data_IF_850252525707
#
_entry.id   IF_850252525707
#
_cell.length_a   1.000
_cell.length_b   1.000
_cell.length_c   1.000
_cell.angle_alpha   90.00
_cell.angle_beta   90.00
_cell.angle_gamma   90.00
#
_symmetry.space_group_name_H-M   'P 1'
#
loop_
_entity.id
_entity.type
_entity.pdbx_description
1 polymer ?
#
# COMPACT_ATOMS: atom_id res chain seq x y z
N UNK A 1 51.48 29.27 -4.80
CA UNK A 1 50.27 28.76 -4.34
C UNK A 1 48.85 30.16 -4.79
N UNK A 2 48.07 29.25 -5.77
CA UNK A 2 47.44 30.38 -6.63
C UNK A 2 46.18 30.58 -5.83
N UNK A 3 45.78 32.05 -4.53
CA UNK A 3 44.58 31.70 -4.27
C UNK A 3 43.71 32.07 -5.38
N UNK A 4 42.45 31.49 -5.10
CA UNK A 4 41.38 31.88 -5.54
C UNK A 4 40.68 32.51 -4.97
N UNK A 5 40.55 34.21 -5.79
CA UNK A 5 39.47 35.12 -5.72
C UNK A 5 38.42 35.10 -5.78
N UNK A 6 37.38 34.87 -4.39
CA UNK A 6 35.97 34.51 -4.72
C UNK A 6 35.43 35.33 -5.69
N UNK A 7 35.01 36.05 -6.63
CA UNK A 7 34.79 36.74 -7.92
C UNK A 7 32.81 36.75 -7.85
N UNK A 8 32.88 35.93 -7.00
CA UNK A 8 31.07 35.87 -6.96
C UNK A 8 30.46 37.11 -6.09
N UNK A 9 29.60 38.13 -6.98
CA UNK A 9 29.18 39.29 -6.91
C UNK A 9 28.17 39.09 -5.75
N UNK A 10 27.44 37.77 -5.20
CA UNK A 10 26.47 37.42 -4.33
C UNK A 10 26.78 37.29 -3.09
N UNK A 11 28.16 36.96 -3.07
CA UNK A 11 29.16 37.13 -1.67
C UNK A 11 29.10 38.78 -1.17
N UNK A 12 28.24 40.00 -1.18
CA UNK A 12 28.38 41.55 -0.84
C UNK A 12 26.84 41.51 0.34
N UNK A 13 27.80 41.30 1.59
CA UNK A 13 26.97 41.46 2.52
C UNK A 13 26.66 42.85 2.99
N UNK A 14 25.85 43.19 2.66
CA UNK A 14 25.60 44.82 2.78
C UNK A 14 25.35 44.83 4.75
N UNK A 15 26.25 45.23 5.37
CA UNK A 15 26.28 45.29 7.07
C UNK A 15 25.30 46.30 7.32
N UNK A 16 24.26 46.60 7.14
CA UNK A 16 23.04 47.34 7.21
C UNK A 16 22.16 46.50 8.37
N UNK A 17 22.26 47.77 9.60
CA UNK A 17 21.86 47.02 11.06
C UNK A 17 20.40 46.51 10.95
N UNK A 18 20.42 45.29 11.23
CA UNK A 18 18.58 44.69 12.21
C UNK A 18 18.34 44.33 11.03
N UNK A 19 18.17 43.78 9.52
CA UNK A 19 17.89 42.35 9.30
C UNK A 19 18.41 40.77 9.88
N UNK A 20 16.90 40.76 10.16
CA UNK A 20 16.58 39.38 10.80
C UNK A 20 17.19 38.35 9.68
N UNK A 21 18.88 37.71 10.26
CA UNK A 21 19.47 36.61 9.09
C UNK A 21 18.69 35.56 8.82
N UNK A 22 17.22 35.45 8.35
CA UNK A 22 17.09 34.25 8.21
C UNK A 22 18.06 33.52 7.88
N UNK A 23 18.61 32.11 8.76
CA UNK A 23 20.01 31.23 8.15
C UNK A 23 19.17 30.33 7.65
N UNK A 24 18.92 30.52 6.01
CA UNK A 24 18.89 29.80 5.05
C UNK A 24 19.78 28.40 4.61
N UNK A 25 19.23 27.90 5.61
CA UNK A 25 19.67 26.33 6.18
C UNK A 25 20.96 25.60 4.43
N UNK A 26 20.91 26.85 3.33
CA UNK A 26 21.71 26.56 2.41
C UNK A 26 22.51 27.22 1.60
N UNK A 27 22.67 28.54 2.58
CA UNK A 27 23.43 29.18 1.60
C UNK A 27 24.98 28.66 1.87
N UNK A 28 25.45 29.35 0.52
CA UNK A 28 27.11 28.79 -0.04
C UNK A 28 27.68 29.69 0.65
N UNK A 29 28.55 29.66 1.50
CA UNK A 29 29.80 29.94 2.14
C UNK A 29 31.19 29.78 1.78
N UNK A 30 31.69 31.05 1.54
CA UNK A 30 32.99 30.64 1.04
C UNK A 30 33.90 30.36 2.03
N UNK A 31 35.17 29.54 1.57
CA UNK A 31 36.04 29.71 3.28
C UNK A 31 36.09 30.57 3.87
N UNK A 32 36.38 31.54 3.16
CA UNK A 32 36.87 33.01 3.40
C UNK A 32 35.88 33.92 4.72
N UNK A 33 34.64 33.40 4.65
CA UNK A 33 33.04 33.68 4.98
C UNK A 33 32.80 32.99 6.11
N UNK A 34 33.55 31.98 6.70
CA UNK A 34 33.14 30.86 7.41
C UNK A 34 33.18 31.81 8.56
N UNK A 35 32.34 32.04 9.89
CA UNK A 35 31.96 32.44 10.94
C UNK A 35 33.07 31.49 11.60
N UNK A 36 33.68 32.01 12.32
CA UNK A 36 35.10 31.38 13.96
C UNK A 36 34.05 30.60 15.01
N UNK A 37 34.65 29.77 15.96
CA UNK A 37 36.08 29.73 15.81
C UNK A 37 36.08 27.82 16.06
N UNK A 38 34.81 27.43 16.36
CA UNK A 38 35.32 25.56 16.78
C UNK A 38 34.77 24.37 15.75
N UNK A 39 33.82 25.04 14.30
CA UNK A 39 33.76 24.08 13.44
C UNK A 39 34.84 24.28 12.46
N UNK A 40 35.62 22.85 12.64
CA UNK A 40 36.57 21.95 11.39
C UNK A 40 35.69 22.81 10.16
N UNK A 41 36.49 23.62 9.25
CA UNK A 41 36.37 23.65 7.94
C UNK A 41 36.40 22.16 7.20
N UNK A 42 35.20 21.57 6.04
CA UNK A 42 35.06 20.30 5.74
C UNK A 42 35.01 21.06 4.06
N UNK A 43 35.30 20.30 3.41
CA UNK A 43 34.93 20.73 1.54
C UNK A 43 33.47 19.50 1.52
N UNK A 44 32.85 21.24 1.24
CA UNK A 44 31.41 20.85 0.79
C UNK A 44 31.02 19.30 -0.02
N UNK A 45 30.11 18.24 0.15
CA UNK A 45 29.87 17.60 -0.67
C UNK A 45 29.16 17.76 -1.29
N UNK A 46 29.23 16.59 -2.78
CA UNK A 46 27.97 17.11 -3.39
C UNK A 46 26.82 16.45 -3.44
N UNK A 47 25.58 16.90 -3.27
CA UNK A 47 24.32 16.44 -3.44
C UNK A 47 24.39 15.22 -3.92
N UNK A 48 23.52 13.73 -3.46
CA UNK A 48 23.80 12.40 -4.13
C UNK A 48 22.51 12.88 -5.26
N UNK A 49 21.35 13.41 -5.31
CA UNK A 49 20.62 13.48 -5.96
C UNK A 49 20.59 14.52 -7.47
N UNK A 50 21.23 15.73 -6.70
CA UNK A 50 21.27 16.59 -7.38
C UNK A 50 22.48 17.13 -8.11
N UNK A 51 23.33 16.61 -7.27
CA UNK A 51 25.04 17.32 -7.58
C UNK A 51 25.48 18.22 -7.07
N UNK A 52 24.56 19.28 -6.51
CA UNK A 52 24.93 20.42 -5.91
C UNK A 52 25.66 20.55 -4.74
N UNK A 53 26.57 20.91 -4.22
CA UNK A 53 27.36 21.27 -2.76
C UNK A 53 26.47 21.76 -1.51
N UNK A 54 26.60 20.51 -0.76
CA UNK A 54 26.48 21.32 0.71
C UNK A 54 26.92 20.96 1.76
N UNK A 55 27.06 21.89 2.44
CA UNK A 55 27.96 21.31 3.93
C UNK A 55 27.10 20.97 4.71
N UNK A 56 27.96 20.01 5.27
CA UNK A 56 27.96 18.51 6.53
C UNK A 56 28.40 19.31 7.97
N UNK A 57 27.26 19.25 8.60
CA UNK A 57 27.68 19.55 10.19
C UNK A 57 28.27 18.48 10.88
N UNK A 58 29.08 18.83 12.02
CA UNK A 58 30.01 17.36 12.63
C UNK A 58 29.04 16.50 13.59
N UNK A 59 27.62 16.92 13.66
CA UNK A 59 27.27 16.38 15.05
C UNK A 59 26.46 15.07 14.61
N UNK A 60 26.92 14.28 13.68
CA UNK A 60 26.11 12.67 13.38
C UNK A 60 27.04 11.75 12.95
N UNK A 61 27.19 10.70 13.59
CA UNK A 61 28.14 9.95 13.76
C UNK A 61 27.72 8.41 12.64
N UNK A 62 26.44 8.81 12.21
CA UNK A 62 25.69 7.49 11.70
C UNK A 62 26.27 7.69 9.63
N UNK A 63 25.80 7.29 9.00
CA UNK A 63 26.54 7.42 7.43
C UNK A 63 24.65 8.90 7.14
N UNK A 64 25.43 9.83 7.17
CA UNK A 64 24.70 11.21 6.67
C UNK A 64 24.50 10.85 4.90
N UNK A 65 23.57 10.61 5.14
CA UNK A 65 23.12 10.96 3.65
C UNK A 65 22.63 12.57 2.90
N UNK A 66 23.66 12.79 2.21
CA UNK A 66 24.33 14.18 1.91
C UNK A 66 23.19 14.92 0.69
N UNK A 67 22.61 15.46 1.05
CA UNK A 67 21.00 15.93 0.69
C UNK A 67 21.12 17.86 0.41
N UNK A 68 21.03 18.53 -0.41
CA UNK A 68 20.83 19.80 -0.53
C UNK A 68 19.37 20.40 0.37
N UNK A 69 18.02 19.37 -0.04
CA UNK A 69 16.81 19.85 0.28
C UNK A 69 15.79 19.30 0.76
N UNK A 70 14.46 18.82 1.09
CA UNK A 70 13.44 18.36 1.29
C UNK A 70 13.26 17.23 0.17
N UNK A 71 13.22 18.29 -0.90
CA UNK A 71 12.79 17.54 -2.29
C UNK A 71 13.92 16.51 -2.69
N UNK A 72 15.50 17.17 -1.84
CA UNK A 72 16.05 16.15 -2.55
C UNK A 72 16.14 14.78 -1.81
N UNK A 73 15.62 14.78 -0.33
CA UNK A 73 15.68 13.88 0.48
C UNK A 73 14.78 13.14 0.38
N UNK A 74 13.62 13.17 0.12
CA UNK A 74 12.74 12.83 -0.87
C UNK A 74 12.87 11.62 -1.65
N UNK A 75 13.09 12.26 -2.70
CA UNK A 75 14.11 11.67 -4.17
C UNK A 75 15.02 10.51 -3.97
N UNK A 76 16.19 10.83 -2.79
CA UNK A 76 17.00 9.93 -2.46
C UNK A 76 16.51 8.53 -1.84
N UNK A 77 15.38 8.69 -1.13
CA UNK A 77 14.37 7.87 -0.05
C UNK A 77 13.88 6.89 -1.65
N UNK A 78 12.80 7.12 -1.89
CA UNK A 78 12.68 7.16 -3.40
C UNK A 78 13.33 6.25 -4.31
N UNK A 79 14.83 6.48 -4.24
CA UNK A 79 15.44 6.02 -5.35
C UNK A 79 16.00 4.44 -4.23
N UNK A 80 16.27 4.92 -3.35
CA UNK A 80 16.99 3.60 -2.03
C UNK A 80 16.02 3.18 -1.93
N UNK A 81 14.43 3.11 -2.14
CA UNK A 81 13.33 2.36 -1.78
C UNK A 81 13.37 1.15 -3.00
N UNK A 82 13.40 2.28 -4.19
CA UNK A 82 13.33 1.29 -5.32
C UNK A 82 14.78 0.36 -5.44
N UNK A 83 15.67 0.63 -5.21
CA UNK A 83 16.74 -0.55 -5.33
C UNK A 83 17.13 -1.53 -4.16
N UNK A 84 16.43 -1.21 -2.99
CA UNK A 84 16.34 -2.09 -2.31
C UNK A 84 15.28 -3.25 -2.66
N UNK A 85 13.96 -2.61 -3.02
CA UNK A 85 13.18 -3.49 -3.75
C UNK A 85 13.66 -4.38 -4.90
N UNK A 86 14.28 -4.14 -6.19
CA UNK A 86 15.02 -4.81 -6.95
C UNK A 86 15.53 -6.05 -6.38
N UNK A 87 16.75 -5.85 -5.35
CA UNK A 87 17.57 -6.61 -5.06
C UNK A 87 16.57 -7.46 -3.99
N UNK A 88 15.73 -7.20 -3.71
CA UNK A 88 14.63 -8.48 -2.61
C UNK A 88 13.79 -9.33 -4.14
N UNK A 89 13.90 -9.28 -4.89
CA UNK A 89 12.99 -10.29 -5.80
C UNK A 89 13.41 -11.51 -5.58
N UNK A 90 12.35 -12.19 -5.39
CA UNK A 90 12.47 -13.65 -5.03
C UNK A 90 11.47 -14.27 -6.02
N UNK A 91 11.95 -14.94 -6.77
CA UNK A 91 11.23 -16.50 -7.60
C UNK A 91 10.53 -17.22 -7.05
N UNK A 92 9.17 -17.39 -7.27
CA UNK A 92 8.14 -18.62 -6.27
C UNK A 92 7.14 -18.83 -7.23
N UNK A 93 6.80 -19.88 -6.98
CA UNK A 93 5.80 -20.52 -7.83
C UNK A 93 3.99 -20.30 -7.12
N UNK A 94 2.88 -19.82 -8.16
CA UNK A 94 1.59 -19.56 -7.73
C UNK A 94 1.09 -20.62 -7.18
N UNK A 95 0.55 -20.56 -5.89
CA UNK A 95 -0.07 -22.00 -5.83
C UNK A 95 -1.49 -22.44 -6.04
N UNK A 96 -1.99 -21.25 -7.08
CA UNK A 96 -3.21 -21.73 -8.14
C UNK A 96 -2.90 -21.74 -9.33
N UNK A 97 -1.98 -21.34 -9.84
CA UNK A 97 -2.33 -21.81 -11.28
C UNK A 97 -0.81 -22.36 -11.51
N UNK A 98 0.19 -22.50 -10.98
CA UNK A 98 1.67 -23.20 -11.26
C UNK A 98 2.76 -22.36 -11.35
N UNK A 99 2.45 -20.75 -12.13
CA UNK A 99 3.18 -19.93 -12.80
C UNK A 99 4.41 -19.43 -11.89
N UNK A 100 5.68 -19.40 -12.68
CA UNK A 100 6.40 -18.97 -11.68
C UNK A 100 6.42 -17.37 -11.78
N UNK A 101 6.43 -16.86 -10.66
CA UNK A 101 6.59 -15.29 -10.61
C UNK A 101 7.55 -13.99 -9.16
N UNK A 102 7.80 -12.96 -9.91
CA UNK A 102 8.79 -12.53 -9.20
C UNK A 102 7.41 -11.73 -8.04
N UNK A 103 8.38 -11.70 -6.76
CA UNK A 103 7.75 -10.55 -5.45
C UNK A 103 8.90 -10.18 -4.75
N UNK A 104 8.58 -9.61 -3.80
CA UNK A 104 9.24 -8.88 -3.08
C UNK A 104 9.19 -9.36 -1.41
N UNK A 105 8.27 -10.10 -1.26
CA UNK A 105 8.27 -10.58 0.14
C UNK A 105 8.07 -12.46 -0.11
N UNK A 106 9.00 -13.06 1.26
CA UNK A 106 9.11 -14.51 1.07
C UNK A 106 7.97 -14.82 1.22
N UNK A 107 6.76 -14.48 1.84
CA UNK A 107 5.41 -15.39 1.88
C UNK A 107 4.40 -15.13 0.88
N UNK A 108 4.99 -14.47 -0.23
CA UNK A 108 3.76 -14.45 -1.11
C UNK A 108 3.33 -15.58 -1.94
N UNK A 109 2.58 -16.10 -2.05
CA UNK A 109 1.93 -16.89 -2.56
C UNK A 109 1.29 -16.92 -3.73
N UNK A 110 1.04 -15.80 -4.44
CA UNK A 110 0.34 -15.92 -5.96
C UNK A 110 0.74 -15.02 -6.44
N UNK A 111 0.77 -15.13 -7.87
CA UNK A 111 1.15 -14.44 -8.74
C UNK A 111 0.56 -12.84 -8.97
N UNK A 112 -0.49 -13.08 -8.74
CA UNK A 112 -1.60 -11.94 -9.41
C UNK A 112 -2.49 -11.61 -8.14
N UNK A 113 -3.44 -10.47 -7.75
CA UNK A 113 -4.40 -10.26 -7.32
C UNK A 113 -5.49 -10.73 -7.80
N UNK A 114 -6.02 -11.48 -8.80
CA UNK A 114 -6.90 -11.99 -9.36
C UNK A 114 -6.68 -13.74 -8.82
N UNK A 115 -5.55 -14.40 -8.71
CA UNK A 115 -5.23 -15.36 -8.38
C UNK A 115 -5.28 -15.75 -6.90
N UNK A 116 -4.66 -14.82 -5.92
CA UNK A 116 -5.05 -14.66 -4.27
C UNK A 116 -6.50 -14.27 -4.45
N UNK A 117 -7.09 -13.32 -4.80
CA UNK A 117 -9.12 -13.35 -4.83
C UNK A 117 -9.49 -15.20 -5.12
N UNK A 118 -9.39 -15.68 -6.26
CA UNK A 118 -9.69 -16.94 -6.20
C UNK A 118 -9.45 -17.63 -5.58
N UNK A 119 -8.55 -18.01 -4.98
CA UNK A 119 -7.78 -19.01 -3.85
C UNK A 119 -8.48 -18.41 -2.46
N UNK A 120 -8.64 -17.07 -2.24
CA UNK A 120 -9.53 -16.72 -1.21
C UNK A 120 -11.59 -16.92 -1.29
N UNK A 121 -11.80 -17.16 -2.28
CA UNK A 121 -12.82 -17.44 -2.59
C UNK A 121 -12.88 -19.02 -2.45
N UNK A 122 -12.14 -19.96 -3.17
CA UNK A 122 -11.45 -21.10 -2.69
C UNK A 122 -11.83 -21.53 -1.36
N UNK A 123 -11.27 -21.12 -0.59
CA UNK A 123 -10.84 -21.42 0.73
C UNK A 123 -12.37 -20.79 1.49
N UNK A 124 -12.69 -20.12 1.05
CA UNK A 124 -14.31 -19.47 1.44
C UNK A 124 -15.29 -20.72 1.76
N UNK A 125 -15.31 -21.27 0.08
CA UNK A 125 -16.31 -22.59 -0.23
C UNK A 125 -17.18 -21.82 -1.12
N UNK A 126 -17.20 -20.10 -1.26
CA UNK A 126 -17.46 -19.73 -2.38
C UNK A 126 -17.93 -20.81 -3.67
N UNK A 127 -18.89 -20.68 -3.66
CA UNK A 127 -18.83 -21.25 -5.35
C UNK A 127 -18.29 -20.64 -6.69
N UNK A 128 -17.58 -20.79 -7.61
CA UNK A 128 -17.50 -19.96 -9.22
C UNK A 128 -18.99 -19.57 -9.36
N UNK A 129 -18.83 -18.46 -10.45
CA UNK A 129 -19.96 -17.73 -11.07
C UNK A 129 -20.37 -19.24 -12.16
N UNK A 130 -19.54 -20.05 -12.63
CA UNK A 130 -20.05 -20.68 -13.05
C UNK A 130 -20.58 -22.32 -12.40
N UNK A 131 -20.48 -22.32 -10.90
CA UNK A 131 -21.35 -22.81 -10.22
C UNK A 131 -22.75 -22.28 -9.66
N UNK A 132 -22.37 -21.29 -9.83
CA UNK A 132 -23.68 -20.29 -9.35
C UNK A 132 -24.35 -20.26 -10.56
N UNK A 133 -23.84 -20.64 -12.04
CA UNK A 133 -24.93 -20.46 -12.90
C UNK A 133 -25.60 -21.57 -13.06
N UNK A 134 -24.89 -23.01 -12.79
CA UNK A 134 -26.37 -24.44 -13.18
C UNK A 134 -27.39 -24.45 -12.72
N UNK A 135 -27.70 -24.74 -14.16
CA UNK A 135 -29.40 -24.76 -13.95
C UNK A 135 -30.03 -25.48 -12.33
N UNK A 136 -30.82 -25.24 -11.95
CA UNK A 136 -31.57 -25.78 -10.69
C UNK A 136 -33.00 -26.14 -10.45
N UNK A 137 -33.56 -27.17 -10.31
CA UNK A 137 -34.89 -27.03 -10.46
C UNK A 137 -35.49 -26.49 -9.27
N UNK A 138 -36.95 -25.35 -9.45
CA UNK A 138 -37.20 -24.71 -8.38
C UNK A 138 -38.15 -25.93 -7.30
N UNK A 139 -38.08 -25.24 -5.81
CA UNK A 139 -38.57 -26.35 -5.41
C UNK A 139 -40.05 -26.45 -5.39
N UNK A 140 -40.33 -25.33 -5.97
CA UNK A 140 -42.48 -25.22 -5.85
C UNK A 140 -42.84 -25.85 -7.64
N UNK A 141 -42.48 -25.75 -8.22
CA UNK A 141 -42.54 -25.44 -9.74
C UNK A 141 -42.20 -27.31 -10.77
N UNK A 142 -41.22 -26.87 -9.57
CA UNK A 142 -40.33 -28.15 -10.43
C UNK A 142 -39.43 -27.77 -11.82
N UNK A 143 -39.67 -26.24 -12.70
CA UNK A 143 -39.24 -25.94 -13.59
C UNK A 143 -37.56 -25.31 -13.57
N UNK A 144 -36.38 -25.89 -14.48
CA UNK A 144 -35.26 -25.46 -14.58
C UNK A 144 -35.17 -24.15 -14.75
N UNK A 145 -34.28 -23.28 -13.76
CA UNK A 145 -33.89 -21.80 -13.83
C UNK A 145 -32.67 -21.37 -13.60
N UNK A 146 -31.95 -20.53 -13.86
CA UNK A 146 -30.53 -20.20 -13.60
C UNK A 146 -30.26 -19.56 -12.33
N UNK A 147 -29.95 -20.07 -11.27
CA UNK A 147 -29.96 -18.98 -9.82
C UNK A 147 -28.70 -17.84 -9.84
N UNK A 148 -29.79 -16.88 -9.15
CA UNK A 148 -28.42 -15.55 -8.84
C UNK A 148 -28.24 -15.40 -7.85
N UNK A 149 -28.37 -16.65 -7.09
CA UNK A 149 -26.98 -17.08 -6.02
C UNK A 149 -27.46 -18.37 -5.20
N UNK A 150 -26.03 -18.49 -4.78
CA UNK A 150 -25.95 -19.80 -3.99
C UNK A 150 -27.15 -20.49 -3.30
N UNK A 151 -27.75 -19.53 -2.51
CA UNK A 151 -29.20 -20.07 -1.55
C UNK A 151 -30.36 -20.35 -2.86
N UNK A 152 -29.95 -19.78 -3.95
CA UNK A 152 -31.46 -19.57 -4.80
C UNK A 152 -32.37 -21.26 -4.39
N UNK A 153 -33.60 -20.99 -4.26
CA UNK A 153 -34.51 -22.28 -4.09
C UNK A 153 -35.57 -22.30 -4.80
N UNK A 154 -36.04 -20.68 -5.31
CA UNK A 154 -37.32 -20.69 -6.12
C UNK A 154 -36.82 -19.99 -7.43
N UNK A 155 -37.43 -20.25 -8.81
CA UNK A 155 -37.41 -19.70 -10.07
C UNK A 155 -37.93 -18.19 -10.00
N UNK A 156 -38.99 -18.13 -9.11
CA UNK A 156 -39.34 -16.56 -9.00
C UNK A 156 -40.16 -16.18 -7.98
N UNK A 157 -40.18 -14.60 -7.48
CA UNK A 157 -40.45 -14.51 -6.54
C UNK A 157 -41.91 -15.25 -5.70
N UNK A 158 -42.84 -15.06 -6.86
CA UNK A 158 -43.93 -15.96 -6.95
C UNK A 158 -44.40 -17.07 -6.15
N UNK A 159 -43.07 -18.05 -6.84
CA UNK A 159 -43.01 -19.09 -6.45
C UNK A 159 -42.17 -19.81 -5.03
N UNK A 160 -41.74 -18.58 -4.83
CA UNK A 160 -41.10 -18.60 -3.29
C UNK A 160 -42.15 -17.94 -2.36
N UNK A 161 -43.37 -16.85 -2.37
CA UNK A 161 -44.67 -17.06 -1.62
C UNK A 161 -45.62 -17.79 -1.62
N UNK A 162 -46.15 -18.50 -2.99
CA UNK A 162 -46.78 -19.74 -2.69
C UNK A 162 -45.78 -21.23 -1.76
N UNK A 163 -44.52 -21.12 -2.42
CA UNK A 163 -44.11 -22.43 -1.01
C UNK A 163 -43.88 -21.98 0.38
N UNK A 164 -43.98 -20.42 0.72
CA UNK A 164 -44.14 -20.03 2.09
C UNK A 164 -45.38 -20.14 2.79
N UNK A 165 -46.59 -19.60 2.07
CA UNK A 165 -48.25 -19.73 1.92
C UNK A 165 -48.38 -21.41 2.01
N UNK A 166 -47.76 -22.51 1.42
CA UNK A 166 -48.19 -23.91 1.67
C UNK A 166 -47.32 -24.19 3.15
N UNK A 167 -45.84 -23.60 3.42
CA UNK A 167 -45.54 -24.59 4.56
C UNK A 167 -45.99 -23.37 5.57
N UNK A 168 -46.99 -22.24 5.60
CA UNK A 168 -47.69 -22.46 6.58
C UNK A 168 -48.85 -22.70 7.14
N UNK A 169 -49.74 -22.93 5.82
CA UNK A 169 -50.98 -24.00 5.73
C UNK A 169 -50.98 -25.14 6.13
N UNK A 170 -49.53 -25.90 6.12
CA UNK A 170 -49.21 -27.05 6.33
C UNK A 170 -48.76 -27.39 7.93
N UNK A 171 -48.58 -26.29 8.62
CA UNK A 171 -48.22 -26.16 10.05
C UNK A 171 -48.38 -27.43 11.08
N UNK A 172 -48.81 -28.52 11.42
CA UNK A 172 -49.42 -29.43 12.04
C UNK A 172 -50.32 -28.99 12.91
N UNK A 173 -51.67 -29.55 13.27
CA UNK A 173 -52.48 -28.74 14.22
C UNK A 173 -51.43 -29.46 15.31
N UNK A 174 -50.54 -30.34 15.48
CA UNK A 174 -50.07 -30.37 16.97
C UNK A 174 -49.06 -29.66 17.79
N UNK A 175 -49.68 -28.39 17.42
CA UNK A 175 -49.30 -27.75 18.80
C UNK A 175 -50.13 -27.57 20.08
N UNK A 176 -51.34 -28.68 19.95
CA UNK A 176 -52.65 -28.86 21.05
C UNK A 176 -51.81 -29.13 22.55
N UNK A 177 -50.87 -29.66 22.40
CA UNK A 177 -50.45 -30.33 23.41
C UNK A 177 -49.64 -29.56 24.62
N UNK A 178 -49.83 -28.00 25.21
CA UNK A 178 -48.53 -26.97 25.82
C UNK A 178 -49.69 -26.84 27.03
N UNK A 179 -50.94 -27.24 27.14
CA UNK A 179 -52.00 -27.49 28.57
C UNK A 179 -52.00 -28.36 30.01
N UNK A 180 -50.84 -29.03 29.37
CA UNK A 180 -51.01 -30.25 30.55
C UNK A 180 -49.41 -30.17 31.36
N UNK A 181 -49.37 -29.09 31.94
CA UNK A 181 -48.16 -28.88 33.06
C UNK A 181 -48.89 -28.82 34.57
N UNK A 182 -49.90 -29.08 35.18
CA UNK A 182 -50.48 -28.99 36.72
C UNK A 182 -50.39 -30.49 36.96
N UNK A 183 -49.45 -30.89 37.51
CA UNK A 183 -49.43 -31.66 38.90
C UNK A 183 -48.60 -31.44 39.62
#
# INVERSE_FOLDING_TARGET
MIAMQCSNSQCSATVGSDSVVFRKRNAFFCSSCHPHDDDEWREPLPCQVCGRLVRTHRRYVAPVVYVCSRKCKVRHNTIHRSESRSRSLIVSHCKLCGEAFTSLRKTACYCSKTCKQKAYLRRRGVPSIEECLRDRRCLFCLKVFSPLGKNALYCSDTCRQQAYRRRRALKPLDNLDCCNRDV
#
